data_IF_828664317250
#
_entry.id   IF_828664317250
#
_cell.length_a   1.000
_cell.length_b   1.000
_cell.length_c   1.000
_cell.angle_alpha   90.00
_cell.angle_beta   90.00
_cell.angle_gamma   90.00
#
_symmetry.space_group_name_H-M   'P 1'
#
loop_
_entity.id
_entity.type
_entity.pdbx_description
1 polymer ?
#
# COMPACT_ATOMS: atom_id res chain seq x y z
N UNK A 1 17.79 28.10 25.65
CA UNK A 1 17.47 28.31 24.40
C UNK A 1 17.70 27.64 23.16
N UNK A 2 19.45 27.12 23.31
CA UNK A 2 19.85 26.91 22.45
C UNK A 2 19.34 25.16 22.44
N UNK A 3 19.31 24.27 23.18
CA UNK A 3 18.89 22.60 22.96
C UNK A 3 17.24 23.10 22.38
N UNK A 4 16.65 24.07 22.60
CA UNK A 4 15.50 23.66 22.39
C UNK A 4 15.33 24.16 20.81
N UNK A 5 16.30 24.91 20.19
CA UNK A 5 16.07 25.21 18.74
C UNK A 5 16.81 24.23 18.09
N UNK A 6 17.64 23.89 18.34
CA UNK A 6 18.18 22.24 18.08
C UNK A 6 17.43 21.27 17.92
N UNK A 7 16.45 20.75 18.93
CA UNK A 7 15.01 19.92 18.55
C UNK A 7 14.45 20.04 18.11
N UNK A 8 13.67 21.56 17.66
CA UNK A 8 13.15 21.31 16.40
C UNK A 8 13.34 21.52 15.07
N UNK A 9 15.02 21.92 14.30
CA UNK A 9 15.79 21.77 13.87
C UNK A 9 15.83 20.37 12.88
N UNK A 10 16.03 19.05 13.91
CA UNK A 10 16.13 17.78 14.07
C UNK A 10 14.76 17.45 13.50
N UNK A 11 13.44 17.99 13.83
CA UNK A 11 12.48 17.20 13.39
C UNK A 11 12.05 17.67 12.33
N UNK A 12 12.68 18.30 11.41
CA UNK A 12 12.35 19.00 9.96
C UNK A 12 12.82 17.95 8.93
N UNK A 13 13.85 17.25 9.34
CA UNK A 13 15.36 16.33 8.66
C UNK A 13 14.55 15.31 8.66
N UNK A 14 13.83 14.65 9.48
CA UNK A 14 13.71 13.55 9.31
C UNK A 14 12.41 12.85 8.25
N UNK A 15 12.56 12.31 7.19
CA UNK A 15 11.69 12.05 6.25
C UNK A 15 10.76 10.70 7.04
N UNK A 16 9.80 11.51 7.05
CA UNK A 16 8.71 10.29 7.18
C UNK A 16 8.23 9.60 6.08
N UNK A 17 9.10 8.63 6.09
CA UNK A 17 8.61 7.29 5.46
C UNK A 17 7.23 7.16 5.04
N UNK A 18 6.46 7.93 4.12
CA UNK A 18 5.31 7.55 3.77
C UNK A 18 4.56 6.08 3.35
N UNK A 19 4.19 5.17 3.43
CA UNK A 19 3.81 4.42 3.36
C UNK A 19 2.01 4.36 2.38
N UNK A 20 2.06 4.08 0.76
CA UNK A 20 1.02 4.06 0.46
C UNK A 20 0.66 3.04 -0.22
N UNK A 21 0.86 2.03 0.71
CA UNK A 21 0.31 0.71 0.57
C UNK A 21 -1.79 0.54 -0.05
N UNK A 22 -2.56 -0.39 -0.12
CA UNK A 22 -3.44 -0.19 -0.55
C UNK A 22 -4.45 -0.52 0.55
N UNK A 23 -3.50 -0.84 1.97
CA UNK A 23 -3.89 -1.00 3.19
C UNK A 23 -2.84 -0.20 4.20
N UNK A 24 -3.55 -0.40 5.63
CA UNK A 24 -2.87 0.34 6.77
C UNK A 24 -1.78 -0.12 7.11
N UNK A 25 -0.44 -0.18 6.48
CA UNK A 25 0.23 -0.75 7.30
C UNK A 25 0.87 -0.70 8.48
N UNK A 26 -0.08 -0.08 9.97
CA UNK A 26 0.45 -0.09 11.16
C UNK A 26 -0.78 -1.21 11.50
N UNK A 27 -1.54 -2.12 10.68
CA UNK A 27 -2.33 -3.16 11.10
C UNK A 27 -2.06 -4.21 10.57
N UNK A 28 -0.76 -4.19 9.54
CA UNK A 28 -0.33 -5.90 8.48
C UNK A 28 0.44 -6.74 9.70
N UNK A 29 -0.34 -7.69 9.81
CA UNK A 29 -0.51 -8.80 10.32
C UNK A 29 0.41 -10.16 9.64
N UNK A 30 -0.08 -9.82 7.95
CA UNK A 30 -0.27 -11.02 7.46
C UNK A 30 1.77 -10.42 6.85
N UNK A 31 2.10 -11.84 6.32
CA UNK A 31 3.89 -11.94 5.88
C UNK A 31 4.12 -11.24 4.66
N UNK A 32 3.25 -10.98 3.50
CA UNK A 32 2.96 -10.95 2.56
C UNK A 32 2.42 -9.12 2.63
N UNK A 33 1.52 -8.60 3.50
CA UNK A 33 1.55 -7.12 4.12
C UNK A 33 2.76 -6.84 4.51
N UNK A 34 3.40 -7.40 5.84
CA UNK A 34 4.49 -7.00 6.07
C UNK A 34 5.90 -6.64 4.77
N UNK A 35 5.80 -7.65 4.07
CA UNK A 35 6.54 -7.60 3.12
C UNK A 35 6.07 -6.61 2.12
N UNK A 36 5.10 -6.11 1.40
CA UNK A 36 5.04 -5.31 1.04
C UNK A 36 5.10 -3.71 1.44
N UNK A 37 4.32 -3.79 2.69
CA UNK A 37 4.90 -2.28 3.86
C UNK A 37 6.96 -1.96 3.30
N UNK A 38 7.78 -2.89 3.98
CA UNK A 38 8.89 -3.51 4.24
C UNK A 38 9.84 -2.77 2.95
N UNK A 39 9.37 -2.83 1.88
CA UNK A 39 9.88 -2.35 0.16
C UNK A 39 8.80 -1.12 -0.49
N UNK A 40 9.58 -0.01 -0.46
CA UNK A 40 8.34 0.90 -1.49
C UNK A 40 8.33 1.04 -2.65
N UNK A 41 9.01 0.36 -3.70
CA UNK A 41 8.71 -0.43 -4.94
C UNK A 41 7.75 -1.51 -4.73
N UNK A 42 7.63 -2.06 -4.12
CA UNK A 42 6.42 -3.35 -4.01
C UNK A 42 5.10 -2.48 -2.97
N UNK A 43 5.44 -1.59 -2.24
CA UNK A 43 4.00 -1.06 -2.03
C UNK A 43 3.56 0.23 -2.58
N UNK A 44 4.20 0.76 -3.49
CA UNK A 44 3.49 1.49 -5.13
C UNK A 44 3.06 0.60 -5.90
N UNK A 45 3.65 -0.67 -6.19
CA UNK A 45 2.97 -1.44 -7.24
C UNK A 45 1.78 -1.79 -6.86
N UNK A 46 1.63 -2.32 -5.24
CA UNK A 46 0.23 -2.70 -4.37
C UNK A 46 -1.18 -1.86 -4.47
N UNK A 47 -0.86 -0.32 -4.36
CA UNK A 47 -1.37 0.50 -4.81
C UNK A 47 -1.91 0.70 -6.11
N UNK A 48 -0.85 0.45 -6.86
CA UNK A 48 -1.07 0.93 -8.78
C UNK A 48 -2.19 -0.67 -9.05
N UNK A 49 -1.89 -1.93 -8.65
CA UNK A 49 -2.53 -2.72 -8.36
C UNK A 49 -3.91 -3.01 -7.94
N UNK A 50 -4.06 -2.39 -6.92
CA UNK A 50 -5.55 -2.00 -6.18
C UNK A 50 -6.48 -1.47 -7.36
N UNK A 51 -5.79 0.12 -7.08
CA UNK A 51 -6.75 0.81 -8.20
C UNK A 51 -6.94 -0.08 -9.12
N UNK A 52 -5.68 -0.25 -10.35
CA UNK A 52 -6.28 -0.94 -11.39
C UNK A 52 -7.25 -1.94 -11.56
N UNK A 53 -7.58 -2.68 -10.01
CA UNK A 53 -8.38 -4.15 -10.05
C UNK A 53 -9.69 -2.99 -9.66
N UNK A 54 -10.14 -2.01 -9.05
CA UNK A 54 -10.90 -1.05 -8.82
C UNK A 54 -11.72 -0.52 -10.05
N UNK A 55 -10.91 0.41 -11.40
CA UNK A 55 -10.95 0.42 -12.23
C UNK A 55 -11.90 -0.32 -12.57
N UNK A 56 -10.99 -1.37 -13.22
CA UNK A 56 -11.60 -2.41 -13.98
C UNK A 56 -12.52 -3.55 -13.90
N UNK A 57 -13.06 -3.42 -12.47
CA UNK A 57 -13.96 -4.23 -11.95
C UNK A 57 -15.36 -3.19 -12.05
N UNK A 58 -14.96 -1.81 -12.32
CA UNK A 58 -15.92 -0.97 -12.91
C UNK A 58 -16.66 -0.88 -14.71
N UNK A 59 -15.38 -1.47 -15.11
CA UNK A 59 -15.22 -1.46 -16.40
C UNK A 59 -15.77 -2.14 -17.46
N UNK A 60 -15.61 -3.76 -16.90
CA UNK A 60 -15.79 -4.81 -17.09
C UNK A 60 -17.29 -5.51 -17.28
N UNK A 61 -17.71 -6.34 -18.16
CA UNK A 61 -19.43 -6.72 -18.16
C UNK A 61 -19.15 -7.83 -17.43
N UNK A 62 -20.14 -8.65 -16.65
CA UNK A 62 -20.27 -10.34 -16.67
C UNK A 62 -19.85 -10.80 -17.22
N UNK A 63 -19.59 -11.75 -16.47
CA UNK A 63 -18.53 -13.14 -17.12
C UNK A 63 -16.96 -12.80 -16.39
N UNK A 64 -16.27 -11.80 -17.77
CA UNK A 64 -14.86 -11.42 -17.45
C UNK A 64 -14.86 -10.90 -16.22
N UNK A 65 -15.56 -9.76 -15.34
CA UNK A 65 -15.35 -9.34 -14.36
C UNK A 65 -15.81 -10.42 -13.21
N UNK A 66 -16.24 -11.44 -13.21
CA UNK A 66 -16.63 -12.50 -12.41
C UNK A 66 -15.45 -13.39 -12.49
N UNK A 67 -14.87 -13.70 -13.59
CA UNK A 67 -13.39 -14.39 -13.71
C UNK A 67 -12.58 -13.91 -12.83
N UNK A 68 -12.30 -12.61 -13.24
CA UNK A 68 -11.49 -11.57 -12.77
C UNK A 68 -11.08 -11.82 -10.90
N UNK A 69 -12.74 -10.92 -10.51
CA UNK A 69 -12.71 -10.79 -9.16
C UNK A 69 -12.44 -12.30 -8.44
N UNK A 70 -12.80 -13.83 -9.01
CA UNK A 70 -12.86 -15.01 -8.41
C UNK A 70 -11.16 -14.96 -8.81
N UNK A 71 -10.45 -14.95 -9.95
CA UNK A 71 -9.05 -15.07 -9.77
C UNK A 71 -8.38 -14.19 -8.40
N UNK A 72 -8.80 -13.66 -8.61
CA UNK A 72 -8.06 -12.10 -7.19
C UNK A 72 -8.28 -13.07 -5.81
N UNK A 73 -9.70 -13.54 -5.38
CA UNK A 73 -10.01 -14.04 -4.41
C UNK A 73 -9.36 -15.32 -3.94
N UNK A 74 -9.11 -16.10 -5.35
CA UNK A 74 -8.24 -17.17 -4.69
C UNK A 74 -6.67 -17.17 -5.01
N UNK A 75 -6.06 -15.75 -5.09
CA UNK A 75 -4.38 -15.54 -5.23
C UNK A 75 -4.16 -16.48 -4.14
N UNK A 76 -4.40 -17.01 -3.09
CA UNK A 76 -4.06 -17.50 -1.90
C UNK A 76 -3.02 -18.33 -2.41
N UNK A 77 -1.92 -18.69 -1.87
CA UNK A 77 -1.47 -20.21 -1.88
C UNK A 77 -1.88 -20.61 -0.98
#
# INVERSE_FOLDING_TARGET
MKIREVLMTIAVLYPIAGYSASFDCQKATQADEKAICANRSLNDMDVVMATKYQFLRGLFPMGTRGEMMDAQKNMAP
#
